data_IF_055053548971
#
_entry.id   IF_055053548971
#
_cell.length_a   1.000
_cell.length_b   1.000
_cell.length_c   1.000
_cell.angle_alpha   90.00
_cell.angle_beta   90.00
_cell.angle_gamma   90.00
#
_symmetry.space_group_name_H-M   'P 1'
#
loop_
_entity.id
_entity.type
_entity.pdbx_description
1 polymer ?
#
# COMPACT_ATOMS: atom_id res chain seq x y z
N UNK A 1 -21.04 0.40 -32.90
CA UNK A 1 -19.11 0.55 -31.86
C UNK A 1 -19.63 1.59 -30.84
N UNK A 2 -20.51 2.40 -31.20
CA UNK A 2 -20.09 3.80 -29.90
C UNK A 2 -20.07 2.76 -28.62
N UNK A 3 -21.14 2.51 -28.39
CA UNK A 3 -21.68 1.88 -27.06
C UNK A 3 -20.60 1.01 -26.42
N UNK A 4 -19.85 0.37 -27.28
CA UNK A 4 -18.65 -0.54 -26.71
C UNK A 4 -17.45 0.64 -25.99
N UNK A 5 -17.38 1.71 -27.15
CA UNK A 5 -16.77 2.68 -26.47
C UNK A 5 -16.57 3.18 -25.28
N UNK A 6 -18.02 3.78 -25.01
CA UNK A 6 -18.20 4.73 -24.01
C UNK A 6 -18.53 3.82 -22.43
N UNK A 7 -18.65 2.12 -22.61
CA UNK A 7 -18.13 1.49 -21.54
C UNK A 7 -16.97 1.34 -21.19
N UNK A 8 -16.36 1.27 -22.30
CA UNK A 8 -14.55 1.60 -22.33
C UNK A 8 -14.60 2.59 -21.38
N UNK A 9 -14.85 3.43 -21.63
CA UNK A 9 -14.60 5.24 -21.44
C UNK A 9 -15.02 5.06 -19.77
N UNK A 10 -16.44 4.85 -19.31
CA UNK A 10 -16.71 5.10 -17.86
C UNK A 10 -15.99 3.79 -17.30
N UNK A 11 -15.67 2.73 -17.66
CA UNK A 11 -14.72 1.80 -17.18
C UNK A 11 -13.21 2.31 -16.59
N UNK A 12 -12.59 3.02 -17.47
CA UNK A 12 -11.56 3.43 -17.61
C UNK A 12 -11.32 4.63 -16.55
N UNK A 13 -12.60 5.79 -16.47
CA UNK A 13 -12.85 6.78 -15.62
C UNK A 13 -12.88 5.76 -14.17
N UNK A 14 -13.63 4.57 -13.89
CA UNK A 14 -13.98 4.18 -12.42
C UNK A 14 -12.57 3.56 -12.48
N UNK A 15 -11.81 2.57 -12.77
CA UNK A 15 -9.84 2.49 -12.86
C UNK A 15 -9.46 3.62 -12.06
N UNK A 16 -9.51 5.36 -12.97
CA UNK A 16 -8.44 6.41 -12.42
C UNK A 16 -9.42 7.16 -11.19
N UNK A 17 -10.62 6.90 -11.02
CA UNK A 17 -11.31 7.24 -9.36
C UNK A 17 -10.14 6.28 -8.46
N UNK A 18 -10.76 5.03 -8.51
CA UNK A 18 -9.77 4.20 -7.45
C UNK A 18 -8.64 4.18 -7.08
N UNK A 19 -7.68 4.44 -8.75
CA UNK A 19 -6.38 4.63 -8.21
C UNK A 19 -5.84 6.16 -7.08
N UNK A 20 -6.98 6.97 -7.94
CA UNK A 20 -6.72 8.31 -7.15
C UNK A 20 -7.09 8.27 -5.90
N UNK A 21 -8.26 7.72 -5.29
CA UNK A 21 -8.41 7.24 -4.16
C UNK A 21 -6.72 6.72 -3.47
N UNK A 22 -6.97 5.67 -3.87
CA UNK A 22 -5.99 4.37 -3.36
C UNK A 22 -4.84 5.50 -3.12
N UNK A 23 -4.02 6.87 -3.79
CA UNK A 23 -2.92 7.66 -3.86
C UNK A 23 -2.84 8.18 -2.85
N UNK A 24 -4.49 8.77 -2.64
CA UNK A 24 -4.76 9.97 -1.35
C UNK A 24 -4.36 9.14 -0.11
N UNK A 25 -5.00 7.44 0.08
CA UNK A 25 -5.56 7.44 1.19
C UNK A 25 -3.91 6.78 1.47
N UNK A 26 -3.25 6.13 1.14
CA UNK A 26 -1.85 5.82 1.11
C UNK A 26 -0.84 6.41 1.75
N UNK A 27 -0.70 7.78 0.87
CA UNK A 27 0.14 9.24 1.25
C UNK A 27 -0.35 9.51 2.63
N UNK A 28 -1.92 9.62 2.87
CA UNK A 28 -1.90 10.43 4.15
C UNK A 28 -1.62 9.41 5.51
N UNK A 29 -2.15 8.10 5.36
CA UNK A 29 -1.21 6.73 6.26
C UNK A 29 0.06 7.40 6.31
N UNK A 30 0.97 6.54 5.36
CA UNK A 30 2.42 7.22 5.41
C UNK A 30 2.78 9.10 6.14
N UNK A 31 2.41 9.27 5.49
CA UNK A 31 3.01 11.03 6.13
C UNK A 31 2.51 10.76 7.62
N UNK A 32 1.22 10.55 7.39
CA UNK A 32 0.64 10.88 9.33
C UNK A 32 1.16 10.16 10.68
N UNK A 33 1.53 8.92 10.49
CA UNK A 33 2.01 7.86 10.91
C UNK A 33 3.27 7.37 10.60
N UNK A 34 3.97 7.03 12.47
CA UNK A 34 5.09 6.48 12.13
C UNK A 34 5.31 5.07 11.64
N UNK A 35 4.20 4.46 11.84
CA UNK A 35 4.09 2.99 11.01
C UNK A 35 2.66 2.79 10.60
N UNK A 36 2.53 1.62 9.60
CA UNK A 36 1.40 1.38 9.16
C UNK A 36 1.17 -0.07 9.00
N UNK A 37 0.42 -0.98 9.98
CA UNK A 37 0.00 -2.25 9.57
C UNK A 37 -1.05 -2.64 8.64
N UNK A 38 -0.27 -3.66 8.16
CA UNK A 38 -1.31 -4.24 6.69
C UNK A 38 -1.99 -5.78 7.33
N UNK A 39 -2.83 -6.32 6.66
CA UNK A 39 -2.31 -8.07 6.60
C UNK A 39 -1.60 -8.28 4.91
N UNK A 40 -0.99 -9.19 5.46
CA UNK A 40 -0.26 -9.78 4.27
C UNK A 40 -0.76 -10.92 3.96
N UNK A 41 -2.01 -10.26 3.16
CA UNK A 41 -2.93 -11.14 2.03
C UNK A 41 -2.60 -11.39 0.93
N UNK A 42 -2.85 -13.28 0.82
CA UNK A 42 -2.41 -13.63 -0.67
C UNK A 42 -3.46 -13.12 -1.33
N UNK A 43 -3.86 -12.02 -1.87
CA UNK A 43 -4.52 -11.56 -2.52
C UNK A 43 -4.46 -12.61 -4.06
N UNK A 44 -3.89 -13.05 -4.71
CA UNK A 44 -3.25 -13.69 -5.81
C UNK A 44 -4.03 -15.16 -6.03
N UNK A 45 -4.09 -15.53 -4.50
CA UNK A 45 -4.64 -16.97 -4.36
C UNK A 45 -6.24 -16.75 -4.12
N UNK A 46 -6.55 -15.96 -3.25
CA UNK A 46 -7.86 -15.56 -3.21
C UNK A 46 -8.80 -15.48 -3.94
N UNK A 47 -8.18 -14.79 -5.10
CA UNK A 47 -8.90 -14.06 -6.00
C UNK A 47 -8.46 -15.56 -7.52
N UNK A 48 -8.15 -15.82 -7.04
CA UNK A 48 -7.83 -17.20 -7.97
C UNK A 48 -9.84 -17.95 -8.47
N UNK A 49 -9.95 -17.93 -9.83
CA UNK A 49 -10.86 -18.61 -10.55
C UNK A 49 -11.27 -20.15 -9.95
N UNK A 50 -12.51 -20.41 -9.46
CA UNK A 50 -13.17 -21.52 -9.41
C UNK A 50 -13.82 -22.30 -10.10
N UNK A 51 -13.84 -21.49 -11.73
CA UNK A 51 -13.89 -21.91 -12.89
C UNK A 51 -13.33 -23.39 -13.20
N UNK A 52 -14.05 -24.43 -13.58
CA UNK A 52 -13.56 -26.27 -13.45
C UNK A 52 -13.44 -25.76 -14.69
N UNK A 53 -12.79 -27.10 -15.55
CA UNK A 53 -13.09 -27.40 -17.07
C UNK A 53 -14.48 -27.81 -17.22
N UNK A 54 -14.74 -28.63 -18.56
CA UNK A 54 -16.00 -29.26 -19.13
C UNK A 54 -16.01 -30.50 -18.57
N UNK A 55 -14.91 -30.97 -18.45
CA UNK A 55 -14.77 -32.58 -17.89
C UNK A 55 -14.57 -32.18 -16.48
N UNK A 56 -14.22 -31.07 -15.59
CA UNK A 56 -14.43 -31.13 -14.38
C UNK A 56 -14.99 -29.80 -13.90
N UNK A 57 -16.42 -29.42 -13.87
CA UNK A 57 -16.87 -28.20 -13.69
C UNK A 57 -16.81 -27.65 -12.65
N UNK A 58 -16.60 -26.46 -12.22
CA UNK A 58 -16.03 -25.67 -11.24
C UNK A 58 -17.24 -26.04 -9.99
N UNK A 59 -16.95 -25.73 -8.57
CA UNK A 59 -17.96 -25.56 -7.57
C UNK A 59 -18.36 -24.20 -7.08
N UNK A 60 -19.15 -23.95 -7.22
CA UNK A 60 -19.31 -22.74 -6.59
C UNK A 60 -19.12 -21.42 -7.23
N UNK A 61 -18.80 -21.39 -8.45
CA UNK A 61 -18.20 -20.50 -9.42
C UNK A 61 -18.76 -18.76 -9.54
N UNK A 62 -20.28 -18.90 -9.00
CA UNK A 62 -21.12 -17.95 -8.64
C UNK A 62 -20.47 -17.44 -7.51
N UNK A 63 -20.75 -17.99 -6.42
CA UNK A 63 -19.84 -17.53 -5.22
C UNK A 63 -18.76 -16.61 -5.46
N UNK A 64 -18.23 -17.77 -5.63
CA UNK A 64 -16.40 -16.84 -6.00
C UNK A 64 -16.18 -15.60 -6.88
N UNK A 65 -17.03 -15.98 -7.71
CA UNK A 65 -16.79 -14.48 -8.91
C UNK A 65 -17.47 -13.01 -8.31
N UNK A 66 -18.50 -13.36 -7.42
CA UNK A 66 -18.78 -12.38 -6.73
C UNK A 66 -18.04 -11.94 -5.86
N UNK A 67 -16.98 -12.80 -5.28
CA UNK A 67 -16.09 -12.75 -3.43
C UNK A 67 -14.84 -11.78 -4.81
N UNK A 68 -14.24 -12.58 -5.88
CA UNK A 68 -13.83 -11.79 -6.50
C UNK A 68 -13.62 -10.52 -7.21
N UNK A 69 -14.80 -10.27 -7.26
CA UNK A 69 -15.08 -8.66 -7.71
C UNK A 69 -15.12 -7.71 -5.91
N UNK A 70 -15.26 -8.38 -5.14
CA UNK A 70 -15.40 -7.64 -3.99
C UNK A 70 -14.04 -7.58 -3.74
N UNK A 71 -12.99 -7.85 -3.66
CA UNK A 71 -11.78 -8.16 -3.29
C UNK A 71 -11.21 -7.21 -3.96
N UNK A 72 -11.03 -7.59 -5.69
CA UNK A 72 -10.66 -6.62 -6.55
C UNK A 72 -11.35 -5.38 -6.46
N UNK A 73 -12.20 -5.03 -6.66
CA UNK A 73 -12.99 -3.80 -6.56
C UNK A 73 -12.14 -2.79 -4.96
N UNK A 74 -12.15 -3.59 -3.72
CA UNK A 74 -11.36 -3.08 -2.75
C UNK A 74 -9.43 -3.02 -3.13
N UNK A 75 -9.03 -3.70 -4.00
CA UNK A 75 -7.80 -3.17 -4.35
C UNK A 75 -6.85 -3.14 -3.22
N UNK A 76 -6.61 -4.51 -2.65
CA UNK A 76 -5.48 -4.37 -1.26
C UNK A 76 -4.02 -4.83 -1.83
N UNK A 77 -3.93 -5.50 -2.73
CA UNK A 77 -2.69 -5.43 -3.14
C UNK A 77 -2.10 -4.14 -4.07
N UNK A 78 -3.03 -3.77 -4.26
CA UNK A 78 -2.29 -2.06 -4.93
C UNK A 78 -2.45 -0.87 -3.52
N UNK A 79 -2.65 -0.87 -2.51
CA UNK A 79 -2.57 -0.55 -1.52
C UNK A 79 -1.17 -1.06 -0.45
N UNK A 80 -0.87 -2.17 -0.18
CA UNK A 80 0.31 -3.02 -0.13
C UNK A 80 1.17 -2.06 -1.45
N UNK A 81 1.08 -2.51 -2.01
CA UNK A 81 1.98 -1.76 -3.53
C UNK A 81 2.54 -0.91 -3.21
N UNK A 82 1.50 0.18 -2.87
CA UNK A 82 1.77 1.94 -2.48
C UNK A 82 2.54 2.27 -1.42
N UNK A 83 1.85 1.45 0.09
CA UNK A 83 3.01 1.74 0.83
C UNK A 83 4.27 0.95 1.21
N UNK A 84 4.38 0.51 0.31
CA UNK A 84 5.64 -0.14 0.33
C UNK A 84 6.75 0.39 -0.31
N UNK A 85 6.26 1.41 -1.01
CA UNK A 85 7.17 2.52 -1.21
C UNK A 85 7.04 3.76 -0.90
N UNK A 86 6.01 3.57 -0.36
CA UNK A 86 5.74 5.60 0.40
C UNK A 86 6.18 5.81 1.28
N UNK A 87 5.66 4.57 2.74
CA UNK A 87 6.04 4.39 4.29
C UNK A 87 7.15 5.04 4.00
N UNK A 88 8.41 4.30 3.27
CA UNK A 88 9.78 4.66 4.04
C UNK A 88 10.38 6.21 3.39
N UNK A 89 9.74 6.07 2.16
CA UNK A 89 9.68 7.35 1.47
C UNK A 89 9.54 8.87 2.14
N UNK A 90 8.62 8.56 3.14
CA UNK A 90 8.00 9.45 4.00
C UNK A 90 8.26 9.05 5.52
N UNK A 91 9.21 8.26 6.03
CA UNK A 91 9.45 8.26 6.84
C UNK A 91 8.51 7.37 8.20
N UNK A 92 7.61 6.86 7.01
CA UNK A 92 7.35 5.54 8.29
C UNK A 92 7.33 4.23 8.03
N UNK A 93 6.99 3.50 8.38
CA UNK A 93 7.16 1.51 8.52
C UNK A 93 5.82 1.29 7.90
N UNK A 94 6.30 0.26 7.33
CA UNK A 94 5.18 -0.71 6.82
C UNK A 94 5.32 -2.21 7.42
N UNK A 95 4.52 -2.49 8.33
CA UNK A 95 4.45 -3.81 8.92
C UNK A 95 3.17 -4.79 8.27
N UNK A 96 3.93 -5.40 7.44
CA UNK A 96 2.91 -6.65 7.52
C UNK A 96 2.38 -8.06 8.22
N UNK A 97 0.95 -8.24 8.53
CA UNK A 97 0.92 -9.37 9.81
C UNK A 97 0.39 -9.88 9.21
N UNK A 98 0.55 -11.35 10.36
CA UNK A 98 -0.14 -12.95 9.15
C UNK A 98 -2.21 -12.12 9.66
N UNK A 99 -3.17 -12.39 8.91
CA UNK A 99 -4.02 -12.37 8.02
C UNK A 99 -4.87 -13.42 9.39
N UNK A 100 -4.36 -14.10 9.71
CA UNK A 100 -5.59 -15.35 10.79
C UNK A 100 -5.64 -14.67 11.84
N UNK A 101 -7.30 -15.39 12.24
CA UNK A 101 -7.56 -14.75 13.68
C UNK A 101 -7.80 -13.11 13.63
N UNK A 102 -7.41 -12.08 12.83
CA UNK A 102 -7.85 -10.46 13.19
C UNK A 102 -8.93 -9.83 12.98
N UNK A 103 -10.44 -10.91 12.51
CA UNK A 103 -11.30 -10.43 12.73
C UNK A 103 -12.25 -11.23 13.82
N UNK A 104 -11.98 -12.10 14.85
CA UNK A 104 -12.67 -12.86 15.10
C UNK A 104 -12.08 -13.23 16.65
N UNK A 105 -10.83 -12.94 17.04
CA UNK A 105 -9.89 -12.59 18.14
C UNK A 105 -10.71 -11.20 18.96
N UNK A 106 -11.06 -11.32 20.05
CA UNK A 106 -11.57 -10.62 20.95
C UNK A 106 -10.38 -9.44 21.18
N UNK A 107 -10.51 -7.99 20.99
CA UNK A 107 -9.41 -7.41 21.18
C UNK A 107 -9.76 -6.86 23.01
N UNK A 108 -11.03 -7.09 24.00
CA UNK A 108 -10.46 -6.78 25.18
C UNK A 108 -8.95 -7.44 25.66
N UNK A 109 -8.34 -6.84 26.39
CA UNK A 109 -6.89 -7.78 26.64
C UNK A 109 -7.53 -8.70 27.61
N UNK A 110 -8.09 -8.35 28.78
CA UNK A 110 -8.68 -9.51 29.43
C UNK A 110 -9.34 -10.81 29.03
N UNK A 111 -9.92 -10.61 27.91
CA UNK A 111 -10.59 -11.62 27.55
C UNK A 111 -9.10 -12.76 26.29
N UNK A 112 -8.98 -11.91 25.00
CA UNK A 112 -8.13 -12.38 23.93
C UNK A 112 -8.82 -13.55 23.23
N UNK A 113 -9.65 -13.92 23.63
CA UNK A 113 -9.85 -15.64 22.92
C UNK A 113 -10.65 -15.40 21.54
N UNK A 114 -9.95 -16.31 20.67
CA UNK A 114 -10.54 -16.29 19.34
C UNK A 114 -11.72 -17.50 19.48
N UNK A 115 -12.85 -17.06 18.66
CA UNK A 115 -13.71 -17.88 18.11
C UNK A 115 -14.59 -17.38 17.00
N UNK A 116 -15.02 -18.59 16.30
CA UNK A 116 -15.69 -17.95 15.03
C UNK A 116 -16.65 -17.54 15.37
N UNK A 117 -17.58 -18.15 16.31
CA UNK A 117 -19.11 -17.49 16.51
C UNK A 117 -19.08 -16.19 17.36
N UNK A 118 -18.10 -15.63 17.40
CA UNK A 118 -17.45 -13.73 17.48
C UNK A 118 -18.07 -13.16 16.46
N UNK A 119 -18.07 -14.18 15.14
CA UNK A 119 -18.31 -13.19 13.72
C UNK A 119 -19.55 -13.66 13.20
N UNK A 120 -20.84 -13.88 13.97
CA UNK A 120 -21.89 -15.23 13.44
C UNK A 120 -22.58 -14.37 12.64
N UNK A 121 -22.33 -15.10 11.27
CA UNK A 121 -23.12 -14.47 9.56
C UNK A 121 -22.09 -13.52 8.78
N UNK A 122 -20.63 -13.19 9.21
CA UNK A 122 -19.87 -12.33 8.19
C UNK A 122 -20.06 -11.24 8.13
N UNK A 123 -21.16 -10.46 9.52
CA UNK A 123 -21.99 -9.09 9.45
C UNK A 123 -20.68 -8.57 9.44
N UNK A 124 -21.15 -7.02 9.85
CA UNK A 124 -20.59 -5.69 10.20
C UNK A 124 -20.27 -5.91 11.89
N UNK A 125 -21.02 -6.48 12.49
CA UNK A 125 -20.75 -6.33 13.88
C UNK A 125 -19.77 -7.72 14.55
N UNK A 126 -19.69 -7.20 15.49
CA UNK A 126 -18.47 -8.35 16.19
C UNK A 126 -19.25 -8.37 17.58
N UNK A 127 -19.20 -9.56 18.11
CA UNK A 127 -19.40 -9.57 19.41
C UNK A 127 -18.74 -10.90 20.39
N UNK A 128 -17.84 -10.70 21.52
CA UNK A 128 -17.53 -11.92 21.90
C UNK A 128 -18.54 -12.78 22.33
N UNK A 129 -18.71 -13.99 22.49
CA UNK A 129 -19.40 -15.22 22.91
C UNK A 129 -18.58 -15.63 24.72
N UNK A 130 -17.40 -15.03 24.77
CA UNK A 130 -16.88 -15.39 26.23
C UNK A 130 -17.20 -13.84 27.12
N UNK A 131 -17.00 -13.03 27.22
CA UNK A 131 -16.87 -11.62 27.58
C UNK A 131 -18.10 -10.33 27.32
N UNK A 132 -18.39 -10.46 26.18
CA UNK A 132 -19.93 -9.98 25.84
C UNK A 132 -19.26 -8.49 25.41
N UNK A 133 -18.06 -8.60 24.63
CA UNK A 133 -17.54 -7.12 24.01
C UNK A 133 -18.12 -7.29 22.72
N UNK A 134 -18.64 -5.67 22.20
CA UNK A 134 -19.45 -5.85 20.59
C UNK A 134 -18.83 -4.42 20.71
N UNK A 135 -18.62 -4.77 19.11
CA UNK A 135 -18.12 -3.34 18.22
C UNK A 135 -18.14 -3.82 17.11
N UNK A 136 -18.01 -2.85 15.95
CA UNK A 136 -17.84 -3.17 14.21
C UNK A 136 -16.78 -3.99 14.44
N UNK A 137 -16.87 -5.11 13.95
CA UNK A 137 -15.96 -6.05 12.82
C UNK A 137 -14.76 -5.32 12.57
N UNK A 138 -14.72 -4.52 11.39
CA UNK A 138 -13.67 -4.11 10.64
C UNK A 138 -13.08 -2.33 12.01
N UNK A 139 -14.06 -2.37 12.66
CA UNK A 139 -12.38 -1.31 14.01
C UNK A 139 -12.24 -2.61 15.13
N UNK A 140 -12.81 -4.11 15.58
CA UNK A 140 -11.82 -4.60 16.20
C UNK A 140 -10.79 -5.80 15.11
N UNK A 141 -10.79 -6.02 13.63
CA UNK A 141 -9.90 -6.27 13.18
C UNK A 141 -8.71 -5.23 12.90
N UNK A 142 -8.81 -3.55 12.58
CA UNK A 142 -8.40 -2.69 13.09
C UNK A 142 -6.88 -2.63 13.94
N UNK A 143 -8.18 -2.91 15.19
CA UNK A 143 -7.10 -3.64 16.61
C UNK A 143 -6.05 -4.75 16.82
N UNK A 144 -6.55 -5.95 16.30
CA UNK A 144 -5.98 -6.79 16.18
C UNK A 144 -4.91 -6.52 15.30
N UNK A 145 -4.95 -6.15 14.04
CA UNK A 145 -4.18 -5.71 13.05
C UNK A 145 -2.74 -5.05 13.89
N UNK A 146 -3.45 -3.98 14.33
CA UNK A 146 -2.35 -2.57 14.63
C UNK A 146 -1.24 -3.57 16.20
N UNK A 147 -2.33 -4.21 16.98
CA UNK A 147 -1.54 -4.67 18.11
C UNK A 147 -0.65 -6.30 17.57
N UNK A 148 -0.51 -6.92 16.17
CA UNK A 148 0.19 -7.73 15.91
C UNK A 148 1.65 -6.98 15.26
N UNK A 149 1.07 -5.43 14.50
CA UNK A 149 2.01 -4.68 14.07
C UNK A 149 2.61 -4.10 15.29
N UNK A 150 2.29 -3.81 15.81
CA UNK A 150 3.03 -2.70 17.21
C UNK A 150 3.97 -4.14 17.92
N UNK A 151 3.54 -5.60 18.32
CA UNK A 151 4.45 -6.39 18.16
C UNK A 151 5.57 -6.61 17.75
N UNK A 152 5.55 -6.24 16.78
CA UNK A 152 7.08 -6.35 15.73
C UNK A 152 8.08 -5.71 16.46
N UNK A 153 8.13 -4.92 17.12
CA UNK A 153 9.16 -4.03 17.79
C UNK A 153 9.41 -2.35 16.95
N UNK A 154 10.59 -2.29 17.48
CA UNK A 154 11.20 -0.80 16.61
C UNK A 154 12.10 -1.60 15.69
N UNK A 155 12.05 -1.03 14.20
CA UNK A 155 13.02 -1.29 13.46
C UNK A 155 14.20 -0.50 13.47
N UNK A 156 15.11 -2.26 13.83
CA UNK A 156 16.49 -1.54 14.08
C UNK A 156 16.90 -1.06 12.31
N UNK A 157 17.21 0.31 11.88
CA UNK A 157 17.55 0.87 11.16
C UNK A 157 18.45 -0.27 10.24
N UNK A 158 18.45 -0.83 8.99
CA UNK A 158 19.31 -1.26 8.39
C UNK A 158 20.75 -0.41 8.57
N UNK A 159 21.77 -0.66 9.03
CA UNK A 159 23.18 -0.23 8.64
C UNK A 159 24.20 0.06 7.71
N UNK A 160 23.75 -0.69 6.91
CA UNK A 160 23.52 -0.47 5.12
C UNK A 160 23.06 0.43 4.31
N UNK A 161 21.83 1.27 4.65
CA UNK A 161 21.56 2.58 4.57
C UNK A 161 22.03 3.68 5.62
N UNK A 162 22.51 3.91 6.21
CA UNK A 162 23.47 4.98 6.96
C UNK A 162 24.50 5.15 6.19
N UNK A 163 25.36 4.05 5.55
CA UNK A 163 26.44 4.24 4.84
C UNK A 163 26.09 4.92 3.17
N UNK A 164 25.29 4.09 2.84
CA UNK A 164 24.80 4.93 1.72
C UNK A 164 24.53 5.99 1.61
N UNK A 165 23.51 6.98 2.27
CA UNK A 165 22.88 8.21 2.37
C UNK A 165 24.15 8.54 2.86
N UNK A 166 25.13 8.89 3.79
CA UNK A 166 26.19 9.71 3.89
C UNK A 166 26.99 9.27 2.80
N UNK A 167 27.12 8.44 1.68
CA UNK A 167 28.44 8.32 1.31
C UNK A 167 27.59 9.16 -0.61
N UNK A 168 26.57 9.24 -0.22
CA UNK A 168 25.96 10.28 -1.57
C UNK A 168 25.87 11.74 -1.22
N UNK A 169 26.29 12.17 0.14
CA UNK A 169 26.50 13.52 0.26
C UNK A 169 27.74 14.11 0.36
N UNK A 170 29.26 13.09 0.15
CA UNK A 170 30.15 13.33 0.08
C UNK A 170 30.53 13.00 -1.31
N UNK A 171 30.47 12.77 -2.49
CA UNK A 171 30.58 12.69 -3.92
C UNK A 171 30.80 13.86 -4.54
N UNK A 172 32.08 13.96 -4.59
CA UNK A 172 32.58 15.52 -5.36
C UNK A 172 32.08 15.36 -7.31
N UNK A 173 31.72 17.18 -6.95
CA UNK A 173 31.02 17.32 -8.01
C UNK A 173 32.14 16.81 -9.56
N UNK A 174 31.60 15.71 -10.25
CA UNK A 174 31.69 15.58 -11.78
C UNK A 174 32.86 16.57 -12.17
N UNK A 175 34.15 16.68 -12.52
CA UNK A 175 35.27 17.16 -13.01
C UNK A 175 34.76 17.80 -14.56
N UNK A 176 33.72 16.96 -15.29
CA UNK A 176 33.38 17.44 -16.53
C UNK A 176 32.36 18.43 -16.97
N UNK A 177 31.82 18.66 -16.00
CA UNK A 177 30.67 19.83 -16.21
C UNK A 177 31.40 21.62 -16.23
N UNK A 178 32.51 21.72 -15.66
CA UNK A 178 33.12 22.87 -15.60
C UNK A 178 34.09 23.49 -16.99
N UNK A 179 34.38 22.65 -18.25
CA UNK A 179 34.43 22.94 -19.21
C UNK A 179 34.14 23.35 -20.24
N UNK A 180 32.55 23.82 -20.19
CA UNK A 180 31.86 24.72 -21.22
C UNK A 180 31.34 25.63 -20.72
N UNK A 181 31.31 26.49 -19.86
CA UNK A 181 30.74 27.90 -19.58
C UNK A 181 32.17 29.54 -19.53
N UNK A 182 32.79 29.76 -20.66
CA UNK A 182 33.57 30.80 -20.53
C UNK A 182 34.69 31.39 -21.56
N UNK A 183 33.95 31.45 -23.26
CA UNK A 183 34.74 31.86 -23.84
C UNK A 183 33.10 32.81 -25.03
N UNK A 184 32.77 34.12 -24.12
CA UNK A 184 32.20 34.96 -24.80
C UNK A 184 33.53 36.29 -25.36
N UNK A 185 33.79 36.47 -26.77
CA UNK A 185 34.69 37.39 -26.92
C UNK A 185 33.76 38.94 -27.42
N UNK A 186 34.38 39.40 -26.03
CA UNK A 186 34.18 41.08 -26.91
C UNK A 186 35.10 41.91 -27.13
N UNK A 187 34.79 42.09 -28.50
CA UNK A 187 35.89 42.76 -29.33
C UNK A 187 35.80 44.17 -28.96
N UNK A 188 37.14 44.42 -28.25
CA UNK A 188 37.75 46.00 -28.07
C UNK A 188 38.34 46.67 -29.53
N UNK A 189 37.19 47.55 -29.86
CA UNK A 189 38.10 48.31 -30.79
C UNK A 189 39.14 48.72 -30.48
N UNK A 190 40.36 49.08 -31.34
CA UNK A 190 41.62 49.63 -30.80
C UNK A 190 41.65 50.91 -31.40
N UNK A 191 42.04 51.86 -30.33
CA UNK A 191 42.39 53.25 -31.11
C UNK A 191 43.72 53.47 -31.87
N UNK A 192 43.35 54.51 -32.54
CA UNK A 192 44.67 54.66 -33.66
C UNK A 192 45.47 55.37 -32.55
N UNK A 193 46.97 55.59 -33.79
CA UNK A 193 48.15 56.15 -33.76
C UNK A 193 48.62 56.82 -35.05
N UNK A 194 48.48 58.04 -35.55
CA UNK A 194 49.72 58.34 -36.46
C UNK A 194 50.37 59.00 -36.48
N UNK A 195 51.50 58.89 -36.84
CA UNK A 195 51.72 59.78 -38.04
C UNK A 195 51.69 59.47 -39.60
#
# INVERSE_FOLDING_TARGET
>A
RHTINEIARLRARQARRRLDFTHKLTHDMAYSHGFVGIEDLRVKNMTASAKGTVETPGIDVAQQSWLNRGILDNAPGERRRQLAYKCPKLGSDLRPVPPFHTSNTCPNPECGKVDPANRLGCGREFACVHCGFQDHADHVASVNIFRLAEAQGPIEPDLQDKEKVLNQQHRPPDRRTTARAGASQVRAKRPKAVP
#
